data_IF_706542732279
#
_entry.id   IF_706542732279
#
_cell.length_a   1.000
_cell.length_b   1.000
_cell.length_c   1.000
_cell.angle_alpha   90.00
_cell.angle_beta   90.00
_cell.angle_gamma   90.00
#
_symmetry.space_group_name_H-M   'P 1'
#
loop_
_entity.id
_entity.type
_entity.pdbx_description
1 polymer ?
#
# COMPACT_ATOMS: atom_id res chain seq x y z
N UNK A 1 -17.85 21.23 -8.52
CA UNK A 1 -16.72 20.90 -9.18
C UNK A 1 -16.58 19.81 -10.12
N UNK A 2 -15.51 19.49 -10.52
CA UNK A 2 -15.04 17.99 -11.20
C UNK A 2 -14.77 17.07 -10.46
N UNK A 3 -15.20 15.55 -11.08
CA UNK A 3 -14.65 14.72 -10.47
C UNK A 3 -14.86 13.38 -11.40
N UNK A 4 -14.29 12.70 -11.21
CA UNK A 4 -14.47 11.17 -11.69
C UNK A 4 -15.28 10.50 -11.15
N UNK A 5 -16.52 10.22 -11.76
CA UNK A 5 -17.65 8.78 -10.82
C UNK A 5 -17.70 7.74 -11.76
N UNK A 6 -17.88 7.39 -11.22
CA UNK A 6 -18.18 5.33 -11.68
C UNK A 6 -19.55 5.27 -11.35
N UNK A 7 -20.24 5.08 -12.54
CA UNK A 7 -21.96 4.88 -12.10
C UNK A 7 -22.25 3.15 -12.12
N UNK A 8 -21.45 2.35 -12.86
CA UNK A 8 -21.70 1.09 -12.53
C UNK A 8 -20.12 0.15 -12.74
N UNK A 9 -20.11 -1.06 -12.16
CA UNK A 9 -18.91 -1.64 -12.16
C UNK A 9 -18.27 -1.71 -13.54
N UNK A 10 -16.78 -1.95 -13.86
CA UNK A 10 -16.57 -2.13 -15.38
C UNK A 10 -14.84 -2.06 -14.80
N UNK A 11 -14.25 -1.90 -16.21
CA UNK A 11 -12.77 -1.26 -16.75
C UNK A 11 -12.75 0.28 -16.42
N UNK A 12 -11.62 0.42 -17.28
CA UNK A 12 -11.17 1.65 -17.29
C UNK A 12 -12.57 2.91 -17.98
N UNK A 13 -13.34 1.82 -18.76
CA UNK A 13 -14.12 2.91 -19.69
C UNK A 13 -15.44 3.22 -19.07
N UNK A 14 -15.37 3.08 -17.86
CA UNK A 14 -17.09 3.25 -16.48
C UNK A 14 -16.08 4.75 -15.83
N UNK A 15 -15.01 5.18 -16.34
CA UNK A 15 -14.44 6.58 -15.59
C UNK A 15 -15.33 7.24 -16.08
N UNK A 16 -15.99 8.34 -15.78
CA UNK A 16 -16.89 9.60 -15.71
C UNK A 16 -16.11 10.78 -15.74
N UNK A 17 -15.59 12.14 -15.96
CA UNK A 17 -15.77 13.13 -15.91
C UNK A 17 -16.56 13.98 -15.94
N UNK A 18 -17.27 14.49 -14.85
CA UNK A 18 -18.18 15.03 -14.76
C UNK A 18 -18.84 15.81 -13.59
N UNK A 19 -19.47 17.07 -13.68
CA UNK A 19 -20.10 17.78 -12.49
C UNK A 19 -20.92 17.38 -11.66
N UNK A 20 -19.99 17.05 -10.07
CA UNK A 20 -20.96 16.78 -9.11
C UNK A 20 -20.74 18.18 -7.96
N UNK A 21 -21.61 18.01 -6.77
CA UNK A 21 -21.74 18.94 -6.01
C UNK A 21 -20.64 19.13 -5.34
N UNK A 22 -20.53 20.27 -4.81
CA UNK A 22 -19.33 20.94 -4.05
C UNK A 22 -19.46 20.32 -2.69
N UNK A 23 -18.92 19.31 -2.10
CA UNK A 23 -18.75 18.76 -0.69
C UNK A 23 -19.38 19.73 0.57
N UNK A 24 -20.28 19.75 0.95
CA UNK A 24 -20.27 20.44 2.35
C UNK A 24 -20.02 19.31 3.64
N UNK A 25 -18.99 19.29 4.52
CA UNK A 25 -18.85 18.79 5.49
C UNK A 25 -19.91 18.86 6.81
N UNK A 26 -19.98 17.67 7.32
CA UNK A 26 -20.87 17.24 8.46
C UNK A 26 -20.10 17.47 9.87
N UNK A 27 -21.10 17.34 10.83
CA UNK A 27 -20.33 16.94 12.40
C UNK A 27 -19.21 15.95 12.40
N UNK A 28 -18.01 16.73 13.13
CA UNK A 28 -16.72 15.75 13.00
C UNK A 28 -16.16 15.72 11.34
N UNK A 29 -16.69 16.27 10.48
CA UNK A 29 -16.05 16.27 9.28
C UNK A 29 -15.17 17.47 8.69
N UNK A 30 -14.36 17.12 8.08
CA UNK A 30 -13.59 18.49 6.69
C UNK A 30 -13.62 18.32 5.68
N UNK A 31 -13.65 19.42 4.99
CA UNK A 31 -13.38 19.12 3.59
C UNK A 31 -11.91 20.05 3.25
N UNK A 32 -11.41 18.92 2.17
CA UNK A 32 -10.13 18.92 1.94
C UNK A 32 -9.88 19.38 0.68
N UNK A 33 -9.60 20.59 -0.10
CA UNK A 33 -9.56 20.95 -1.44
C UNK A 33 -7.86 19.90 -1.97
N UNK A 34 -8.40 19.07 -2.79
CA UNK A 34 -7.18 18.51 -3.28
C UNK A 34 -6.21 19.14 -4.66
N UNK A 35 -4.90 18.47 -3.73
CA UNK A 35 -3.63 19.46 -4.42
C UNK A 35 -3.02 17.93 -5.02
N UNK A 36 -2.82 17.29 -4.80
CA UNK A 36 -2.49 15.80 -5.60
C UNK A 36 -3.48 14.75 -5.29
N UNK A 37 -3.47 13.88 -5.85
CA UNK A 37 -4.41 12.60 -5.67
C UNK A 37 -3.02 11.35 -5.68
N UNK A 38 -3.21 10.48 -4.99
CA UNK A 38 -2.71 9.13 -5.44
C UNK A 38 -3.23 7.90 -5.81
N UNK A 39 -2.36 7.43 -6.63
CA UNK A 39 -3.43 6.25 -7.55
C UNK A 39 -2.76 4.84 -6.79
N UNK A 40 -3.91 4.44 -6.28
CA UNK A 40 -3.91 2.86 -5.36
C UNK A 40 -4.42 1.65 -6.95
N UNK A 41 -3.63 0.69 -6.69
CA UNK A 41 -3.71 -0.50 -7.39
C UNK A 41 -5.66 -0.96 -6.93
N UNK A 42 -5.87 -0.84 -5.41
CA UNK A 42 -7.28 -0.69 -4.96
C UNK A 42 -8.24 -0.27 -4.90
N UNK A 43 -8.29 1.14 -5.85
CA UNK A 43 -8.98 1.54 -6.47
C UNK A 43 -9.48 1.06 -8.04
N UNK A 44 -9.05 0.18 -8.62
CA UNK A 44 -9.47 -0.97 -9.59
C UNK A 44 -10.21 -2.06 -8.90
N UNK A 45 -10.28 -2.38 -7.97
CA UNK A 45 -10.87 -3.21 -6.91
C UNK A 45 -12.28 -2.78 -6.50
N UNK A 46 -12.40 -1.53 -6.35
CA UNK A 46 -13.60 -0.81 -6.12
C UNK A 46 -14.14 -0.12 -7.16
N UNK A 47 -13.73 -0.05 -8.23
CA UNK A 47 -14.43 0.09 -10.25
C UNK A 47 -14.69 -0.77 -11.02
N UNK A 48 -14.00 -2.52 -10.54
CA UNK A 48 -14.52 -3.30 -10.78
C UNK A 48 -15.58 -4.04 -9.98
N UNK A 49 -15.59 -4.10 -8.41
CA UNK A 49 -16.74 -4.62 -7.91
C UNK A 49 -16.06 -5.50 -6.68
N UNK A 50 -15.14 -6.15 -7.26
CA UNK A 50 -14.32 -6.65 -6.30
C UNK A 50 -14.14 -6.35 -4.95
N UNK A 51 -14.16 -5.40 -4.68
CA UNK A 51 -14.51 -4.62 -2.97
C UNK A 51 -15.62 -3.73 -3.53
N UNK A 52 -16.65 -4.22 -2.66
CA UNK A 52 -18.12 -3.29 -2.85
C UNK A 52 -17.93 -2.44 -2.31
N UNK A 53 -18.80 -1.50 -3.21
CA UNK A 53 -19.06 -0.37 -2.64
C UNK A 53 -20.36 0.47 -3.66
N UNK A 54 -20.48 1.27 -2.65
CA UNK A 54 -22.33 1.77 -3.09
C UNK A 54 -22.11 2.75 -4.54
N UNK A 55 -22.56 2.17 -5.09
CA UNK A 55 -22.94 3.11 -6.84
C UNK A 55 -23.95 4.36 -6.41
N UNK A 56 -23.71 5.85 -7.43
CA UNK A 56 -22.97 6.04 -8.06
C UNK A 56 -21.59 6.25 -6.75
N UNK A 57 -20.51 6.50 -7.57
CA UNK A 57 -19.31 6.97 -6.24
C UNK A 57 -18.33 7.51 -6.96
N UNK A 58 -17.39 8.32 -6.31
CA UNK A 58 -16.01 8.84 -7.02
C UNK A 58 -15.25 8.21 -5.83
N UNK A 59 -13.97 7.45 -7.31
CA UNK A 59 -13.11 6.48 -6.63
C UNK A 59 -12.09 7.00 -5.96
N UNK A 60 -10.71 6.67 -5.93
CA UNK A 60 -9.93 7.26 -5.17
C UNK A 60 -9.75 7.22 -3.20
N UNK A 61 -8.58 6.37 -3.23
CA UNK A 61 -8.53 6.29 -1.34
C UNK A 61 -7.70 7.49 -0.84
N UNK A 62 -6.87 7.77 -1.78
CA UNK A 62 -5.58 8.76 -0.96
C UNK A 62 -5.40 10.14 -1.61
N UNK A 63 -5.03 11.09 -1.16
CA UNK A 63 -5.06 12.22 -0.93
C UNK A 63 -4.17 13.22 -0.24
N UNK A 64 -3.57 14.55 -0.72
CA UNK A 64 -3.10 15.53 0.12
C UNK A 64 -3.42 17.15 -0.76
N UNK A 65 -4.03 17.79 0.37
CA UNK A 65 -3.94 19.53 -0.24
C UNK A 65 -4.16 20.30 1.21
N UNK A 66 -5.29 21.17 1.29
CA UNK A 66 -5.49 22.36 1.96
C UNK A 66 -6.80 22.13 2.72
N UNK A 67 -7.62 22.29 3.86
CA UNK A 67 -8.30 22.23 4.76
C UNK A 67 -9.30 23.88 4.01
N UNK A 68 -10.35 23.33 3.32
CA UNK A 68 -10.87 24.17 3.08
C UNK A 68 -12.13 25.22 4.06
N UNK A 69 -12.96 23.73 4.81
CA UNK A 69 -14.60 24.10 5.81
C UNK A 69 -14.14 22.79 6.80
N UNK A 70 -14.88 22.95 7.62
CA UNK A 70 -15.00 22.33 9.04
C UNK A 70 -16.02 21.88 9.28
N UNK A 71 -16.54 20.79 9.85
CA UNK A 71 -18.04 20.39 10.25
C UNK A 71 -17.87 20.94 11.91
N UNK A 72 -19.29 20.91 12.60
CA UNK A 72 -19.13 21.27 14.00
C UNK A 72 -18.22 20.16 14.59
N UNK A 73 -17.73 20.64 16.09
CA UNK A 73 -17.27 19.69 16.50
C UNK A 73 -15.62 19.17 16.52
N UNK A 74 -15.22 19.56 15.41
CA UNK A 74 -14.05 19.23 14.50
C UNK A 74 -12.59 20.06 15.24
N UNK A 75 -12.11 19.56 15.93
CA UNK A 75 -11.04 20.24 16.78
C UNK A 75 -9.40 19.60 16.50
N UNK A 76 -9.47 18.52 15.50
CA UNK A 76 -8.28 17.96 15.05
C UNK A 76 -7.15 19.03 13.90
N UNK A 77 -8.04 19.79 13.56
CA UNK A 77 -7.79 20.61 11.88
C UNK A 77 -8.26 22.37 12.19
N UNK A 78 -7.86 22.85 11.21
CA UNK A 78 -8.26 24.14 11.35
C UNK A 78 -8.46 24.49 9.51
N UNK A 79 -9.46 25.00 8.88
CA UNK A 79 -9.12 25.47 7.76
C UNK A 79 -7.99 26.45 7.44
N UNK A 80 -6.95 26.28 6.25
CA UNK A 80 -5.49 26.60 6.31
C UNK A 80 -4.81 25.75 6.19
N UNK A 81 -4.83 24.07 7.56
CA UNK A 81 -4.23 23.48 7.65
C UNK A 81 -3.57 22.51 6.13
N UNK A 82 -2.58 21.83 6.12
CA UNK A 82 -1.98 21.35 4.84
C UNK A 82 -2.25 19.20 5.61
N UNK A 83 -2.68 18.86 4.72
CA UNK A 83 -3.19 17.34 5.52
C UNK A 83 -3.34 16.46 4.03
N UNK A 84 -2.84 15.43 4.38
CA UNK A 84 -3.14 14.03 3.51
C UNK A 84 -3.94 13.16 4.25
N UNK A 85 -4.27 12.16 3.57
CA UNK A 85 -5.05 11.34 4.32
C UNK A 85 -5.35 9.88 3.21
N UNK A 86 -4.97 8.81 3.72
CA UNK A 86 -5.55 7.33 3.02
C UNK A 86 -6.57 6.23 3.49
N UNK A 87 -7.51 5.86 3.02
CA UNK A 87 -8.29 5.12 3.15
C UNK A 87 -9.76 5.42 3.18
N UNK A 88 -9.80 6.38 2.68
CA UNK A 88 -11.41 7.69 2.50
C UNK A 88 -11.50 7.77 1.31
N UNK A 89 -12.95 7.06 0.90
CA UNK A 89 -13.46 7.21 -0.59
C UNK A 89 -13.40 9.03 -1.40
N UNK A 90 -13.52 8.76 -2.11
CA UNK A 90 -13.52 10.04 -2.80
C UNK A 90 -12.62 11.42 -3.71
N UNK A 91 -11.09 10.53 -3.18
CA UNK A 91 -9.77 11.61 -3.97
C UNK A 91 -10.25 11.95 -5.31
N UNK A 92 -10.76 11.23 -6.49
CA UNK A 92 -10.64 11.81 -7.71
C UNK A 92 -11.51 12.69 -8.04
N UNK A 93 -11.42 13.96 -6.88
CA UNK A 93 -12.21 14.77 -7.38
C UNK A 93 -11.62 16.28 -6.59
N UNK A 94 -11.81 17.76 -7.43
CA UNK A 94 -10.85 18.50 -6.83
C UNK A 94 -11.34 19.14 -5.46
N UNK A 95 -12.54 18.27 -4.69
CA UNK A 95 -12.35 18.53 -3.06
C UNK A 95 -12.86 17.10 -2.52
N UNK A 96 -12.87 17.01 -1.80
CA UNK A 96 -13.35 15.98 -0.76
C UNK A 96 -13.43 15.67 0.49
N UNK A 97 -14.56 15.12 1.37
CA UNK A 97 -15.26 15.00 2.85
C UNK A 97 -14.75 13.56 3.44
N UNK A 98 -14.12 14.30 4.00
CA UNK A 98 -13.12 13.14 5.54
C UNK A 98 -13.24 13.36 6.77
N UNK A 99 -13.21 12.06 7.72
CA UNK A 99 -13.49 12.54 9.03
C UNK A 99 -12.03 13.43 9.76
N UNK A 100 -12.42 14.01 9.89
CA UNK A 100 -11.35 15.06 10.74
C UNK A 100 -10.23 14.19 11.23
N UNK A 101 -10.67 12.79 11.79
CA UNK A 101 -9.74 11.96 12.41
C UNK A 101 -9.05 11.10 11.73
N UNK A 102 -9.10 10.92 10.43
CA UNK A 102 -8.61 10.70 9.36
C UNK A 102 -7.58 11.50 8.50
N UNK A 103 -7.60 12.74 9.32
CA UNK A 103 -6.58 13.69 8.58
C UNK A 103 -4.91 13.84 8.94
N UNK A 104 -4.28 13.73 8.16
CA UNK A 104 -3.42 13.72 9.20
C UNK A 104 -2.20 14.74 8.32
N UNK A 105 -1.86 15.90 9.41
CA UNK A 105 -0.77 16.99 9.52
C UNK A 105 0.06 16.48 8.19
N UNK A 106 0.60 17.73 7.29
CA UNK A 106 1.89 17.54 6.25
C UNK A 106 2.67 18.44 6.91
N UNK A 107 4.31 17.65 7.15
CA UNK A 107 5.48 18.49 7.82
C UNK A 107 5.56 19.80 6.05
N UNK A 108 6.51 20.86 6.46
CA UNK A 108 6.38 21.69 5.58
C UNK A 108 7.32 21.20 4.78
N UNK A 109 8.41 20.64 4.77
CA UNK A 109 9.42 19.58 4.00
C UNK A 109 8.59 18.76 2.78
N UNK A 110 7.63 18.23 3.27
CA UNK A 110 6.35 17.27 2.19
C UNK A 110 5.77 17.85 1.72
N UNK A 111 5.73 17.94 0.15
CA UNK A 111 4.93 18.77 -0.83
C UNK A 111 3.69 17.66 -0.95
N UNK A 112 2.46 18.52 -1.10
CA UNK A 112 1.19 17.36 -1.35
C UNK A 112 1.50 16.22 -2.44
N UNK A 113 2.12 16.72 -3.62
CA UNK A 113 2.66 15.19 -4.32
C UNK A 113 3.30 14.26 -3.58
N UNK A 114 4.18 14.42 -2.86
CA UNK A 114 5.19 13.08 -2.16
C UNK A 114 4.27 12.61 -0.65
N UNK A 115 2.91 13.55 -0.39
CA UNK A 115 2.04 12.78 0.83
C UNK A 115 0.79 11.97 -0.13
N UNK A 116 0.69 12.21 -0.88
CA UNK A 116 -0.72 11.67 -1.83
C UNK A 116 0.25 10.65 -2.79
N UNK A 117 1.80 10.35 -2.91
CA UNK A 117 2.39 9.56 -3.52
C UNK A 117 2.86 8.08 -2.27
N UNK A 118 2.68 8.86 -0.74
CA UNK A 118 3.76 7.70 0.24
C UNK A 118 2.89 7.24 1.24
N UNK A 119 0.94 8.08 1.80
CA UNK A 119 0.67 7.75 3.01
C UNK A 119 -0.33 6.84 2.95
N UNK A 120 -0.65 6.01 1.85
CA UNK A 120 -1.22 4.64 1.40
C UNK A 120 -0.34 3.58 1.28
N UNK A 121 0.99 3.87 0.30
CA UNK A 121 1.69 3.34 0.00
C UNK A 121 2.79 2.96 1.33
N UNK A 122 3.14 4.11 1.83
CA UNK A 122 3.87 3.90 2.81
C UNK A 122 3.56 3.60 4.10
N UNK A 123 2.58 3.80 4.49
CA UNK A 123 1.52 3.21 5.53
C UNK A 123 1.70 1.43 5.30
N UNK A 124 1.60 1.14 4.04
CA UNK A 124 1.00 -0.30 3.87
C UNK A 124 2.30 -1.16 3.86
N UNK A 125 3.62 -0.20 3.18
CA UNK A 125 4.84 -0.71 3.44
C UNK A 125 5.72 -0.80 4.74
N UNK A 126 5.12 0.23 5.46
CA UNK A 126 5.31 0.13 7.21
C UNK A 126 4.72 -0.85 8.23
N UNK A 127 3.24 -0.51 7.88
CA UNK A 127 3.09 -1.93 8.68
C UNK A 127 3.34 -3.33 8.36
N UNK A 128 3.60 -3.74 7.00
CA UNK A 128 4.36 -4.79 6.21
C UNK A 128 5.18 -4.91 7.13
N UNK A 129 6.41 -4.22 7.09
CA UNK A 129 8.05 -4.19 8.10
C UNK A 129 8.16 -4.83 8.91
N UNK A 130 6.88 -3.90 10.24
CA UNK A 130 7.00 -3.61 11.30
C UNK A 130 5.84 -4.34 12.25
N UNK A 131 4.59 -4.69 11.71
CA UNK A 131 3.63 -5.14 12.56
C UNK A 131 3.08 -6.61 11.84
N UNK A 132 3.19 -6.91 10.20
CA UNK A 132 2.34 -8.14 10.12
C UNK A 132 4.17 -9.22 10.12
N UNK A 133 5.15 -8.30 9.79
CA UNK A 133 6.27 -9.64 9.86
C UNK A 133 7.13 -8.15 10.65
N UNK A 134 7.66 -8.10 11.77
CA UNK A 134 8.92 -7.14 12.36
C UNK A 134 9.98 -7.59 11.75
N UNK A 135 10.47 -7.02 10.42
CA UNK A 135 11.75 -7.35 9.99
C UNK A 135 13.14 -7.02 10.81
N UNK A 136 14.25 -7.51 11.10
CA UNK A 136 15.36 -7.27 11.85
C UNK A 136 16.13 -8.25 11.26
N UNK A 137 17.45 -7.52 11.38
CA UNK A 137 18.71 -7.54 10.67
C UNK A 137 19.34 -9.28 10.26
N UNK A 138 19.92 -9.34 9.44
CA UNK A 138 19.62 -11.13 8.97
C UNK A 138 18.67 -12.21 8.47
N UNK A 139 17.41 -11.23 8.36
CA UNK A 139 16.43 -12.48 7.75
C UNK A 139 16.54 -11.76 6.31
N UNK A 140 15.91 -12.53 5.91
CA UNK A 140 15.83 -12.77 3.89
C UNK A 140 14.05 -12.71 3.97
N UNK A 141 14.12 -11.46 2.92
CA UNK A 141 12.53 -11.05 2.70
C UNK A 141 12.44 -11.44 1.16
N UNK A 142 11.70 -12.27 0.66
CA UNK A 142 10.98 -12.24 -0.87
C UNK A 142 9.97 -11.30 -0.90
N UNK A 143 9.83 -10.06 -1.50
CA UNK A 143 9.15 -9.10 -1.80
C UNK A 143 8.56 -9.58 -3.70
N UNK A 144 7.45 -9.88 -3.57
CA UNK A 144 6.71 -9.45 -4.78
C UNK A 144 6.34 -8.23 -5.25
N UNK A 145 6.34 -7.75 -7.15
CA UNK A 145 6.08 -6.70 -7.61
C UNK A 145 7.00 -5.73 -6.95
N UNK A 146 8.07 -5.80 -7.22
CA UNK A 146 9.12 -5.13 -5.88
C UNK A 146 9.03 -3.44 -6.39
N UNK A 147 8.79 -3.84 -7.62
CA UNK A 147 9.06 -1.90 -8.64
C UNK A 147 7.41 -1.30 -8.44
N UNK A 148 6.78 -1.96 -7.35
CA UNK A 148 5.29 -1.34 -7.67
C UNK A 148 5.22 -0.37 -6.99
N UNK A 149 4.80 0.56 -6.29
CA UNK A 149 4.30 1.21 -5.51
C UNK A 149 5.07 1.09 -3.83
N UNK A 150 3.85 0.13 -3.38
CA UNK A 150 3.94 -0.56 -2.13
C UNK A 150 5.71 -1.28 -2.02
N UNK A 151 5.90 -1.98 -2.91
CA UNK A 151 6.90 -2.97 -3.35
C UNK A 151 8.33 -1.92 -3.41
N UNK A 152 8.26 -0.80 -3.94
CA UNK A 152 9.88 -0.22 -4.08
C UNK A 152 9.94 0.78 -2.92
N UNK A 153 9.05 1.16 -1.67
CA UNK A 153 8.79 1.29 -0.11
C UNK A 153 9.36 0.83 0.76
N UNK A 154 8.84 -1.09 0.30
CA UNK A 154 9.02 -1.67 1.60
C UNK A 154 10.22 -2.38 1.21
N UNK A 155 11.11 -2.73 -0.01
CA UNK A 155 12.47 -2.81 -0.34
C UNK A 155 12.95 -1.77 0.04
N UNK A 156 13.37 -0.42 -0.13
CA UNK A 156 14.39 0.07 1.29
C UNK A 156 13.76 0.22 2.70
N UNK A 157 12.57 -0.16 2.98
CA UNK A 157 12.27 -0.08 4.79
C UNK A 157 12.57 -1.24 5.07
N UNK A 158 12.77 -2.54 4.32
CA UNK A 158 13.48 -3.80 4.54
C UNK A 158 15.27 -3.51 5.00
N UNK A 159 15.63 -2.86 3.91
CA UNK A 159 17.02 -2.51 4.06
C UNK A 159 17.35 -1.37 5.03
N UNK A 160 16.65 -0.66 5.08
CA UNK A 160 16.91 -0.01 6.88
C UNK A 160 16.41 -0.75 7.97
N UNK A 161 16.15 -2.15 8.02
CA UNK A 161 15.86 -2.57 9.05
C UNK A 161 17.30 -4.25 9.39
N UNK A 162 18.06 -4.13 8.14
CA UNK A 162 19.22 -4.88 7.41
C UNK A 162 18.84 -6.15 7.25
N UNK A 163 17.45 -6.30 6.29
CA UNK A 163 17.24 -7.49 5.81
C UNK A 163 18.24 -7.40 4.14
N UNK A 164 18.38 -9.03 3.95
CA UNK A 164 18.49 -9.11 2.76
C UNK A 164 16.79 -9.06 2.12
N UNK A 165 17.22 -8.74 0.54
CA UNK A 165 16.41 -8.46 0.12
C UNK A 165 16.09 -9.27 -1.41
N UNK A 166 15.38 -10.77 -1.58
CA UNK A 166 15.03 -10.83 -2.99
C UNK A 166 13.68 -10.55 -3.68
N UNK A 167 13.73 -9.83 -4.76
CA UNK A 167 12.79 -9.26 -5.29
C UNK A 167 12.69 -10.27 -6.37
N UNK A 168 10.83 -9.85 -7.32
CA UNK A 168 10.62 -10.08 -7.66
C UNK A 168 9.95 -9.15 -9.11
N UNK A 169 9.87 -8.53 -10.57
CA UNK A 169 9.49 -8.19 -10.94
C UNK A 169 9.05 -8.56 -12.40
N UNK A 170 9.19 -7.68 -13.31
CA UNK A 170 8.65 -8.56 -15.17
C UNK A 170 9.52 -7.98 -15.69
N UNK A 171 10.01 -6.71 -15.85
CA UNK A 171 11.07 -6.09 -16.89
C UNK A 171 11.88 -5.58 -16.82
N UNK A 172 12.94 -5.37 -17.28
CA UNK A 172 14.38 -4.91 -17.29
C UNK A 172 14.28 -3.69 -16.39
N UNK A 173 13.31 -2.69 -17.10
CA UNK A 173 12.69 -1.10 -16.07
C UNK A 173 12.85 -1.34 -14.68
N UNK A 174 11.85 -2.27 -14.66
CA UNK A 174 11.28 -2.55 -12.91
C UNK A 174 12.36 -3.34 -12.00
N UNK A 175 13.44 -4.25 -13.37
CA UNK A 175 14.64 -4.57 -12.30
C UNK A 175 15.76 -3.24 -11.84
N UNK A 176 15.68 -2.55 -12.61
CA UNK A 176 16.86 -1.00 -12.77
C UNK A 176 16.06 -0.27 -11.20
N UNK A 177 15.32 -0.72 -11.27
CA UNK A 177 13.98 0.36 -9.93
C UNK A 177 14.06 -0.26 -8.60
N UNK A 178 14.05 -1.76 -8.76
CA UNK A 178 13.84 -2.40 -7.53
C UNK A 178 15.50 -2.57 -6.78
N UNK A 179 16.51 -2.70 -7.98
CA UNK A 179 18.15 -2.33 -7.36
C UNK A 179 17.82 -1.46 -7.10
N UNK A 180 17.63 -0.24 -7.34
CA UNK A 180 17.74 1.72 -7.50
C UNK A 180 17.10 1.66 -5.54
N UNK A 181 16.30 1.20 -5.23
CA UNK A 181 15.64 0.60 -3.98
C UNK A 181 16.42 -0.20 -3.11
N UNK A 182 17.45 -0.85 -3.24
CA UNK A 182 18.19 -1.46 -2.26
C UNK A 182 17.99 -2.96 -2.38
N UNK A 183 17.44 -3.30 -3.95
CA UNK A 183 16.92 -4.82 -3.33
C UNK A 183 18.51 -5.52 -3.83
N UNK A 184 18.90 -6.62 -2.77
CA UNK A 184 20.20 -7.46 -2.78
C UNK A 184 19.97 -8.12 -4.20
N UNK A 185 19.14 -8.66 -4.52
CA UNK A 185 18.75 -10.05 -6.00
C UNK A 185 17.75 -9.41 -6.27
N UNK A 186 17.46 -9.32 -7.48
CA UNK A 186 16.18 -9.04 -8.54
C UNK A 186 15.98 -10.24 -9.52
N UNK A 187 14.94 -10.89 -9.42
CA UNK A 187 14.23 -11.85 -10.37
C UNK A 187 13.60 -11.45 -11.17
N UNK A 188 13.88 -11.65 -12.66
CA UNK A 188 12.74 -11.63 -13.59
C UNK A 188 11.51 -12.84 -13.74
N UNK A 189 10.76 -12.66 -12.86
CA UNK A 189 9.75 -13.85 -13.56
C UNK A 189 9.50 -14.40 -15.11
N UNK A 190 9.57 -13.41 -15.38
CA UNK A 190 9.35 -13.71 -16.83
C UNK A 190 10.01 -14.33 -17.89
N UNK A 191 11.67 -14.37 -17.38
CA UNK A 191 12.78 -15.07 -17.93
C UNK A 191 12.66 -16.82 -17.19
N UNK A 192 13.16 -16.33 -15.86
CA UNK A 192 12.92 -17.38 -14.71
C UNK A 192 12.15 -18.16 -13.55
N UNK A 193 11.73 -19.06 -13.59
CA UNK A 193 11.20 -19.52 -12.18
C UNK A 193 11.30 -19.07 -10.68
N UNK A 194 10.84 -17.99 -10.63
CA UNK A 194 11.52 -17.39 -9.29
C UNK A 194 11.68 -18.30 -8.18
N UNK A 195 10.74 -18.95 -8.38
CA UNK A 195 10.80 -20.49 -7.22
C UNK A 195 12.19 -21.05 -6.87
N UNK A 196 12.31 -21.73 -8.32
CA UNK A 196 13.81 -22.68 -8.27
C UNK A 196 15.30 -21.47 -8.15
N UNK A 197 14.60 -20.28 -8.70
CA UNK A 197 15.95 -19.20 -8.50
C UNK A 197 15.99 -18.60 -6.84
N UNK A 198 15.02 -18.50 -6.36
CA UNK A 198 15.00 -18.42 -5.04
C UNK A 198 15.92 -19.58 -3.88
N UNK A 199 15.51 -20.26 -4.23
CA UNK A 199 15.99 -21.70 -3.79
C UNK A 199 17.18 -21.93 -4.17
N UNK A 200 18.09 -21.72 -5.46
CA UNK A 200 19.30 -21.48 -5.35
C UNK A 200 20.22 -19.94 -5.05
N UNK A 201 19.42 -19.42 -4.87
CA UNK A 201 20.12 -17.85 -3.97
C UNK A 201 20.06 -18.23 -2.36
N UNK A 202 19.22 -18.75 -2.01
CA UNK A 202 19.25 -19.32 -0.88
C UNK A 202 19.60 -21.14 -0.17
N UNK A 203 20.64 -21.43 -0.95
CA UNK A 203 20.68 -22.75 -0.91
C UNK A 203 19.89 -23.82 -0.70
N UNK A 204 18.81 -23.59 -0.94
CA UNK A 204 17.67 -24.37 -0.51
C UNK A 204 16.96 -24.21 1.33
N UNK A 205 17.75 -23.31 1.66
CA UNK A 205 17.47 -23.04 2.92
C UNK A 205 15.66 -21.79 2.88
N UNK A 206 15.47 -21.43 2.25
CA UNK A 206 14.41 -20.55 2.36
C UNK A 206 14.54 -19.14 2.73
N UNK A 207 13.51 -18.27 2.91
CA UNK A 207 12.96 -17.32 3.15
C UNK A 207 12.40 -16.95 4.70
N UNK A 208 12.78 -16.03 5.51
CA UNK A 208 11.73 -15.84 6.49
C UNK A 208 10.44 -15.32 6.49
N UNK A 209 10.25 -14.36 5.33
CA UNK A 209 8.88 -13.91 5.07
C UNK A 209 9.10 -13.44 3.54
N UNK A 210 7.75 -14.19 3.02
CA UNK A 210 7.29 -13.95 1.64
C UNK A 210 6.46 -12.89 1.93
N UNK A 211 6.35 -11.36 1.19
CA UNK A 211 5.45 -10.27 0.95
C UNK A 211 4.78 -10.65 -0.22
N UNK A 212 3.53 -10.80 -0.68
CA UNK A 212 2.69 -11.00 -1.81
C UNK A 212 1.36 -10.49 -1.85
N UNK A 213 1.79 -9.32 -2.96
CA UNK A 213 0.55 -8.63 -3.42
C UNK A 213 -0.14 -8.85 -5.06
N UNK A 214 0.58 -10.19 -5.12
CA UNK A 214 0.72 -10.69 -6.81
C UNK A 214 -0.75 -11.88 -6.54
N UNK A 215 -0.70 -12.63 -5.90
CA UNK A 215 -2.26 -13.76 -5.20
C UNK A 215 -1.66 -14.68 -5.91
N UNK A 216 -2.84 -15.36 -6.91
CA UNK A 216 -3.10 -16.12 -7.71
C UNK A 216 -1.90 -17.26 -7.99
N UNK A 217 -1.20 -16.56 -8.88
CA UNK A 217 0.15 -17.08 -9.46
C UNK A 217 1.59 -17.25 -8.63
N UNK A 218 1.74 -16.64 -7.06
CA UNK A 218 2.76 -16.21 -7.08
C UNK A 218 2.44 -16.87 -5.47
N UNK A 219 1.24 -17.83 -4.91
CA UNK A 219 1.01 -17.79 -3.64
C UNK A 219 1.50 -19.30 -3.26
N UNK A 220 1.29 -20.21 -3.84
CA UNK A 220 1.71 -21.66 -3.88
C UNK A 220 3.35 -21.62 -4.01
N UNK A 221 4.00 -21.35 -4.85
CA UNK A 221 5.17 -21.26 -4.74
C UNK A 221 6.17 -20.54 -3.40
N UNK A 222 4.98 -19.21 -3.54
CA UNK A 222 5.91 -18.77 -2.32
C UNK A 222 5.65 -19.38 -0.68
N UNK A 223 5.08 -20.11 -0.72
CA UNK A 223 4.60 -21.38 0.34
C UNK A 223 5.73 -22.22 0.66
N UNK A 224 6.02 -22.34 -0.52
CA UNK A 224 7.21 -23.15 -1.02
C UNK A 224 8.70 -22.85 -0.62
N UNK A 225 8.82 -22.05 -0.44
CA UNK A 225 10.45 -20.84 -0.29
C UNK A 225 10.43 -20.33 1.24
N UNK A 226 9.21 -20.75 2.07
CA UNK A 226 9.32 -20.44 3.67
C UNK A 226 10.26 -21.39 4.34
N UNK A 227 11.23 -20.66 4.82
CA UNK A 227 11.22 -21.58 6.16
C UNK A 227 10.34 -22.07 7.08
N UNK A 228 11.21 -23.26 8.01
CA UNK A 228 10.12 -23.83 9.12
C UNK A 228 9.88 -22.68 9.58
N UNK A 229 8.48 -22.09 10.00
CA UNK A 229 7.76 -21.27 10.82
C UNK A 229 7.91 -19.63 10.31
N UNK A 230 8.33 -19.75 9.29
CA UNK A 230 8.14 -18.45 8.42
C UNK A 230 6.74 -17.90 7.98
N UNK A 231 7.31 -16.78 7.61
CA UNK A 231 5.80 -15.85 7.25
C UNK A 231 5.12 -15.92 5.81
N UNK A 232 3.66 -15.97 5.35
CA UNK A 232 3.16 -15.78 3.94
C UNK A 232 2.39 -14.49 4.63
N UNK A 233 2.76 -13.48 3.94
CA UNK A 233 1.95 -11.66 3.94
C UNK A 233 1.36 -11.90 2.72
N UNK A 234 0.47 -11.98 2.56
CA UNK A 234 -0.85 -12.20 1.61
C UNK A 234 -1.38 -10.59 1.26
N UNK A 235 -0.95 -9.72 1.26
CA UNK A 235 -1.66 -8.59 0.99
C UNK A 235 -2.06 -7.72 0.06
N UNK A 236 -1.76 -8.44 -1.04
CA UNK A 236 -3.00 -8.03 -2.35
C UNK A 236 -3.47 -9.05 -3.17
N UNK A 237 -3.83 -8.99 -4.24
CA UNK A 237 -4.45 -10.37 -5.23
C UNK A 237 -4.37 -9.74 -7.05
N UNK A 238 -2.94 -9.25 -7.14
CA UNK A 238 -3.03 -8.64 -8.23
C UNK A 238 -2.92 -9.03 -9.67
N UNK A 239 -2.69 -10.67 -9.44
CA UNK A 239 -3.14 -11.68 -10.61
C UNK A 239 -4.53 -12.77 -10.35
N UNK A 240 -5.15 -11.90 -9.14
CA UNK A 240 -6.61 -12.55 -8.59
C UNK A 240 -6.82 -13.64 -7.73
N UNK A 241 -7.68 -13.88 -7.19
CA UNK A 241 -7.96 -14.12 -6.20
C UNK A 241 -7.10 -15.73 -5.48
N UNK A 242 -6.76 -16.11 -4.42
CA UNK A 242 -5.98 -16.72 -4.05
C UNK A 242 -7.15 -18.25 -3.91
N UNK A 243 -7.00 -19.25 -4.33
CA UNK A 243 -8.14 -20.51 -3.75
C UNK A 243 -7.96 -20.63 -2.55
N UNK A 244 -9.04 -21.41 -2.00
CA UNK A 244 -9.45 -21.85 -0.38
C UNK A 244 -7.73 -22.90 0.00
N UNK A 245 -7.49 -22.22 0.99
CA UNK A 245 -6.07 -22.94 1.91
C UNK A 245 -6.48 -24.04 2.45
N UNK A 246 -5.80 -25.42 2.47
CA UNK A 246 -6.48 -26.01 3.95
C UNK A 246 -5.08 -25.73 4.92
N UNK A 247 -5.36 -25.38 5.99
CA UNK A 247 -4.78 -25.43 7.36
C UNK A 247 -3.51 -26.14 7.30
N UNK A 248 -4.02 -27.55 6.76
CA UNK A 248 -3.06 -29.16 7.09
C UNK A 248 -1.29 -28.56 6.02
N UNK A 249 -1.75 -27.33 5.03
CA UNK A 249 -0.42 -26.98 4.38
C UNK A 249 -0.04 -26.72 4.87
N UNK A 250 0.21 -25.53 5.81
CA UNK A 250 0.53 -24.72 6.42
C UNK A 250 1.55 -25.69 7.87
N UNK A 251 0.91 -27.05 8.27
CA UNK A 251 1.78 -27.33 9.33
C UNK A 251 2.74 -28.64 8.01
N UNK A 252 2.22 -29.06 7.23
CA UNK A 252 3.32 -30.19 6.02
C UNK A 252 4.39 -29.08 5.58
N UNK A 253 4.32 -27.57 5.59
CA UNK A 253 5.14 -26.72 5.09
C UNK A 253 6.33 -26.31 6.38
N UNK A 254 6.38 -26.83 7.54
CA UNK A 254 7.32 -26.39 8.44
C UNK A 254 6.61 -25.44 9.82
N UNK A 255 5.31 -26.16 9.50
CA UNK A 255 4.36 -24.79 10.88
C UNK A 255 4.43 -23.49 10.64
N UNK A 256 4.46 -22.96 9.39
CA UNK A 256 4.54 -21.92 8.65
C UNK A 256 3.31 -20.66 8.86
N UNK A 257 3.66 -19.27 8.83
CA UNK A 257 2.36 -18.91 9.31
C UNK A 257 1.26 -17.77 8.11
N UNK A 258 0.70 -17.53 7.75
CA UNK A 258 -0.37 -17.14 6.48
C UNK A 258 -1.41 -16.07 7.09
N UNK A 259 -0.99 -14.91 6.74
CA UNK A 259 -1.60 -14.08 7.46
C UNK A 259 -1.93 -12.98 6.20
N UNK A 260 -3.53 -12.32 6.03
CA UNK A 260 -4.26 -11.49 4.98
C UNK A 260 -4.30 -10.17 5.47
N UNK A 261 -3.61 -8.70 5.94
CA UNK A 261 -3.10 -8.09 6.71
C UNK A 261 -4.16 -7.10 5.64
N UNK A 262 -4.84 -5.69 6.17
CA UNK A 262 -5.37 -4.73 5.96
C UNK A 262 -5.17 -3.60 6.59
N UNK A 263 -4.27 -2.38 5.84
CA UNK A 263 -4.11 -1.15 6.68
C UNK A 263 -5.00 -0.73 7.69
N UNK A 264 -6.10 -0.29 7.71
CA UNK A 264 -7.31 -0.49 8.58
C UNK A 264 -7.21 -1.05 9.56
N UNK A 265 -6.73 -2.65 9.88
CA UNK A 265 -6.91 -2.80 10.69
C UNK A 265 -4.99 -2.31 12.18
N UNK A 266 -4.04 -1.48 11.30
CA UNK A 266 -2.98 -1.21 11.60
C UNK A 266 -3.02 0.01 12.08
N UNK A 267 -4.19 0.75 11.22
CA UNK A 267 -4.28 2.26 11.57
C UNK A 267 -5.75 2.64 12.48
N UNK A 268 -6.35 1.47 13.21
CA UNK A 268 -7.63 1.49 13.85
C UNK A 268 -7.90 2.88 14.61
N UNK A 269 -6.42 3.38 15.87
CA UNK A 269 -7.20 4.35 16.36
C UNK A 269 -6.06 5.58 15.59
N UNK A 270 -6.40 7.02 15.88
CA UNK A 270 -5.43 8.19 15.30
C UNK A 270 -4.21 7.98 15.50
N UNK A 271 -3.92 7.29 17.23
CA UNK A 271 -2.91 7.44 17.26
C UNK A 271 -1.74 6.72 16.68
N UNK A 272 -2.56 5.14 16.14
CA UNK A 272 -1.89 4.42 15.20
C UNK A 272 -1.20 5.13 14.12
N UNK A 273 -2.63 5.61 13.39
CA UNK A 273 -2.38 6.38 12.20
C UNK A 273 -1.04 7.40 11.62
N UNK A 274 -1.35 8.02 13.08
CA UNK A 274 -0.31 9.01 13.06
C UNK A 274 0.92 8.97 13.33
N UNK A 275 1.29 7.77 13.84
CA UNK A 275 2.58 7.09 14.70
C UNK A 275 3.01 6.54 12.96
N UNK A 276 2.05 5.43 12.21
CA UNK A 276 3.12 5.64 11.23
C UNK A 276 3.17 6.38 9.50
N UNK A 277 2.07 7.24 9.39
CA UNK A 277 2.30 8.37 9.22
C UNK A 277 3.56 9.07 9.36
N UNK A 278 3.25 9.62 10.30
CA UNK A 278 4.61 10.42 10.84
C UNK A 278 5.68 10.22 10.62
N UNK A 279 6.13 8.72 10.79
CA UNK A 279 7.33 8.15 10.58
C UNK A 279 7.70 8.40 9.07
N UNK A 280 6.72 7.66 8.44
CA UNK A 280 6.96 7.70 7.09
C UNK A 280 7.42 8.91 6.00
N UNK A 281 6.38 9.78 6.95
CA UNK A 281 6.58 11.28 6.15
C UNK A 281 7.80 11.99 6.71
N UNK A 282 8.49 11.78 8.09
CA UNK A 282 9.54 11.93 8.27
C UNK A 282 10.46 11.47 7.70
N UNK A 283 11.02 10.01 6.96
CA UNK A 283 12.02 9.47 6.16
C UNK A 283 11.91 9.98 5.03
N UNK A 284 10.44 10.42 3.97
CA UNK A 284 10.17 10.95 2.77
C UNK A 284 11.04 12.09 2.85
N UNK A 285 10.52 13.47 3.94
CA UNK A 285 11.18 15.05 4.45
C UNK A 285 12.71 15.07 4.55
N UNK A 286 13.20 13.73 5.33
CA UNK A 286 14.39 13.81 5.64
C UNK A 286 15.51 12.82 4.17
N UNK A 287 14.68 12.62 3.17
CA UNK A 287 15.25 12.06 2.44
C UNK A 287 15.88 10.66 2.51
N UNK A 288 15.50 9.81 4.04
CA UNK A 288 15.76 8.44 4.11
C UNK A 288 15.03 7.67 3.32
N UNK A 289 13.68 8.31 2.81
CA UNK A 289 12.84 6.96 2.16
C UNK A 289 12.52 7.93 0.83
N UNK A 290 12.80 7.20 -0.71
CA UNK A 290 12.86 7.61 -1.99
C UNK A 290 11.47 7.54 -2.24
N UNK A 291 10.72 8.52 -2.77
CA UNK A 291 9.40 8.16 -3.32
C UNK A 291 9.08 8.67 -4.90
N UNK A 292 8.51 7.84 -6.13
CA UNK A 292 8.49 8.30 -6.89
C UNK A 292 7.16 8.60 -7.58
#
# INVERSE_FOLDING_TARGET
MKAIRVHQHGGPEVLSYEDAADPIPEAGQAVVGLEAIGLNYIDTYHREGLYPIDLPCTPGVEAAGTVTAIGAGVTQVKVGDRVGYAGALGAYAQASVVAAERLVPLPDDVTAEAAAAVLLQGMTAHYLATGSYPLKSGDTALIHAAAGGVGLLLVQMAKMRGARVLATVSTDEKEQLARGAGADEVIRYADTDFELEVQRLTDNEGVEVVFDSVGKTTFDKGLNLLKPRGTMVLFGQSSGPVAAVDPQVLSQKGSIFLTRPTLVHYTLTRQDQLHRAGEVLDWVGTGKLDVR
#
